data_IF_548517711039
#
_entry.id   IF_548517711039
#
_cell.length_a   1.000
_cell.length_b   1.000
_cell.length_c   1.000
_cell.angle_alpha   90.00
_cell.angle_beta   90.00
_cell.angle_gamma   90.00
#
_symmetry.space_group_name_H-M   'P 1'
#
loop_
_entity.id
_entity.type
_entity.pdbx_description
1 polymer ?
#
# COMPACT_ATOMS: atom_id res chain seq x y z
N UNK A 1 -17.93 0.45 20.38
CA UNK A 1 -17.64 -0.90 19.85
C UNK A 1 -17.71 -1.84 20.88
N UNK A 2 -18.54 -2.63 21.23
CA UNK A 2 -17.93 -4.03 22.11
C UNK A 2 -17.11 -5.46 21.22
N UNK A 3 -16.42 -5.15 20.49
CA UNK A 3 -15.50 -6.19 19.53
C UNK A 3 -14.13 -6.24 20.61
N UNK A 4 -14.54 -7.47 21.02
CA UNK A 4 -13.20 -8.53 21.66
C UNK A 4 -11.91 -8.82 20.47
N UNK A 5 -11.30 -7.58 20.66
CA UNK A 5 -10.24 -7.90 19.81
C UNK A 5 -8.90 -8.65 20.14
N UNK A 6 -9.05 -8.80 20.96
CA UNK A 6 -7.84 -9.55 21.85
C UNK A 6 -8.38 -11.02 21.73
N UNK A 7 -9.58 -11.46 21.76
CA UNK A 7 -9.72 -12.79 21.12
C UNK A 7 -9.60 -13.22 19.60
N UNK A 8 -10.62 -12.23 19.16
CA UNK A 8 -10.21 -12.25 17.79
C UNK A 8 -8.86 -12.24 17.06
N UNK A 9 -8.13 -11.72 17.58
CA UNK A 9 -6.24 -11.79 17.12
C UNK A 9 -6.14 -12.97 17.67
N UNK A 10 -6.03 -13.96 18.86
CA UNK A 10 -5.68 -15.17 19.91
C UNK A 10 -6.13 -16.31 19.05
N UNK A 11 -7.49 -15.92 18.15
CA UNK A 11 -8.36 -16.98 17.54
C UNK A 11 -8.08 -17.35 16.17
N UNK A 12 -7.80 -16.38 15.18
CA UNK A 12 -7.70 -16.23 13.78
C UNK A 12 -6.62 -15.85 13.79
N UNK A 13 -5.96 -15.22 13.96
CA UNK A 13 -4.56 -14.56 13.75
C UNK A 13 -2.86 -15.35 14.13
N UNK A 14 -3.07 -15.97 15.26
CA UNK A 14 -1.79 -16.92 16.02
C UNK A 14 -2.40 -18.25 15.27
N UNK A 15 -1.19 -18.18 14.24
CA UNK A 15 -1.34 -20.17 13.56
C UNK A 15 -0.50 -20.71 14.76
N UNK A 16 -0.88 -21.84 14.52
CA UNK A 16 -0.41 -23.30 15.50
C UNK A 16 0.29 -24.37 14.24
N UNK A 17 1.02 -25.02 15.43
CA UNK A 17 1.99 -26.33 14.51
C UNK A 17 1.32 -27.19 14.60
N UNK A 18 1.10 -28.19 13.15
CA UNK A 18 0.35 -29.03 12.60
C UNK A 18 1.12 -30.07 12.08
N UNK A 19 2.03 -31.22 12.62
CA UNK A 19 2.87 -32.22 12.29
C UNK A 19 3.90 -30.81 11.85
N UNK A 20 4.33 -30.84 10.34
CA UNK A 20 5.13 -30.14 9.59
C UNK A 20 4.84 -28.22 8.84
N UNK A 21 3.23 -28.46 9.25
CA UNK A 21 2.81 -27.22 8.89
C UNK A 21 2.18 -26.22 9.60
N UNK A 22 2.29 -25.16 9.25
CA UNK A 22 1.68 -23.74 9.61
C UNK A 22 -0.56 -24.33 9.62
N UNK A 23 -1.09 -23.86 10.58
CA UNK A 23 -2.23 -24.35 10.67
C UNK A 23 -3.16 -23.75 11.50
N UNK A 24 -3.82 -22.56 10.66
CA UNK A 24 -4.71 -21.37 11.30
C UNK A 24 -6.00 -21.37 11.82
N UNK A 25 -7.33 -21.20 12.35
CA UNK A 25 -8.09 -21.14 12.20
C UNK A 25 -9.47 -20.61 11.36
N UNK A 26 -10.06 -21.28 10.98
CA UNK A 26 -10.42 -20.88 10.00
C UNK A 26 -11.76 -20.07 10.27
N UNK A 27 -11.45 -18.53 10.02
CA UNK A 27 -13.03 -17.87 10.21
C UNK A 27 -13.77 -17.44 9.61
N UNK A 28 -13.96 -18.57 9.20
CA UNK A 28 -15.38 -19.38 8.65
C UNK A 28 -15.49 -20.76 8.30
N UNK A 29 -15.47 -21.85 9.51
CA UNK A 29 -15.62 -23.17 9.36
C UNK A 29 -16.38 -24.05 8.18
N UNK A 30 -17.72 -23.70 7.75
CA UNK A 30 -18.14 -24.20 6.90
C UNK A 30 -17.66 -23.70 5.21
N UNK A 31 -17.40 -22.39 5.21
CA UNK A 31 -16.72 -21.85 3.59
C UNK A 31 -15.46 -20.84 4.19
N UNK A 32 -14.42 -21.89 4.01
CA UNK A 32 -12.94 -20.85 4.94
C UNK A 32 -12.95 -19.75 3.79
N UNK A 33 -13.30 -19.80 2.47
CA UNK A 33 -13.23 -18.63 1.31
C UNK A 33 -14.07 -17.62 1.25
N UNK A 34 -14.98 -17.73 2.19
CA UNK A 34 -15.98 -16.25 2.62
C UNK A 34 -14.97 -15.22 3.76
N UNK A 35 -14.41 -15.46 4.60
CA UNK A 35 -13.59 -14.99 5.20
C UNK A 35 -14.64 -14.59 6.41
N UNK A 36 -14.20 -13.46 7.20
CA UNK A 36 -15.34 -12.59 8.81
C UNK A 36 -15.07 -11.07 8.98
N UNK A 37 -16.47 -11.07 8.69
CA UNK A 37 -16.49 -9.14 8.42
C UNK A 37 -16.23 -9.48 10.58
N UNK A 38 -15.18 -8.93 11.00
CA UNK A 38 -15.02 -8.16 12.32
C UNK A 38 -16.16 -7.05 13.06
N UNK A 39 -16.20 -5.85 12.10
CA UNK A 39 -16.63 -4.95 12.40
C UNK A 39 -17.45 -4.34 10.78
N UNK A 40 -17.78 -3.44 10.80
CA UNK A 40 -18.87 -2.75 9.40
C UNK A 40 -19.45 -1.97 9.99
N UNK A 41 -19.55 -0.61 9.06
CA UNK A 41 -20.56 0.58 9.04
C UNK A 41 -20.43 1.12 7.87
N UNK A 42 -21.39 1.83 7.11
CA UNK A 42 -22.01 2.09 5.98
C UNK A 42 -22.17 3.99 5.99
N UNK A 43 -21.43 4.33 5.29
CA UNK A 43 -21.98 5.61 4.82
C UNK A 43 -22.33 5.78 3.87
N UNK A 44 -23.97 6.52 4.03
CA UNK A 44 -24.30 7.16 3.50
C UNK A 44 -24.46 8.78 2.33
N UNK A 45 -24.43 8.71 1.13
CA UNK A 45 -24.43 10.62 0.35
C UNK A 45 -24.34 9.93 -0.80
N UNK A 46 -24.04 10.84 -1.68
CA UNK A 46 -24.13 10.99 -3.00
C UNK A 46 -23.85 9.23 -3.56
N UNK A 47 -23.20 8.55 -2.94
CA UNK A 47 -23.06 7.61 -3.03
C UNK A 47 -22.97 6.47 -1.51
N UNK A 48 -22.57 4.96 -1.82
CA UNK A 48 -22.37 4.28 -0.34
C UNK A 48 -20.73 3.82 -0.36
N UNK A 49 -20.28 3.94 0.95
CA UNK A 49 -19.27 3.16 1.02
C UNK A 49 -18.98 2.27 2.61
N UNK A 50 -19.14 1.21 1.46
CA UNK A 50 -19.05 0.09 3.11
C UNK A 50 -17.66 0.23 3.75
N UNK A 51 -17.49 0.52 4.94
CA UNK A 51 -16.20 0.22 5.43
C UNK A 51 -16.00 -1.18 6.36
N UNK A 52 -14.92 -1.80 6.14
CA UNK A 52 -15.03 -2.90 7.37
C UNK A 52 -13.92 -3.36 7.74
N UNK A 53 -13.58 -4.09 9.00
CA UNK A 53 -12.25 -4.88 9.16
C UNK A 53 -12.94 -6.00 8.84
N UNK A 54 -12.01 -7.13 7.95
CA UNK A 54 -11.88 -7.82 7.56
C UNK A 54 -11.02 -9.42 7.36
N UNK A 55 -11.37 -10.38 8.12
CA UNK A 55 -10.03 -11.25 8.00
C UNK A 55 -10.59 -12.31 7.06
N UNK A 56 -9.33 -12.93 6.01
CA UNK A 56 -10.32 -13.86 5.01
C UNK A 56 -9.10 -14.74 4.97
N UNK A 57 -9.55 -15.65 4.66
CA UNK A 57 -8.55 -17.20 4.62
C UNK A 57 -7.56 -17.59 3.78
N UNK A 58 -6.42 -17.89 3.96
CA UNK A 58 -6.00 -18.37 2.79
C UNK A 58 -6.09 -19.81 2.94
N UNK A 59 -6.67 -20.56 1.77
CA UNK A 59 -6.86 -22.03 2.04
C UNK A 59 -6.00 -23.03 0.88
N UNK A 60 -4.93 -23.75 1.68
CA UNK A 60 -4.18 -24.35 0.96
C UNK A 60 -4.79 -26.00 0.26
N UNK A 61 -4.20 -27.04 0.10
CA UNK A 61 -4.99 -28.12 -0.34
C UNK A 61 -5.91 -28.73 0.70
N UNK A 62 -6.20 -29.71 -0.01
CA UNK A 62 -7.61 -29.98 1.16
C UNK A 62 -8.04 -29.20 2.23
N UNK A 63 -8.55 -28.25 1.38
CA UNK A 63 -8.97 -27.18 2.19
C UNK A 63 -9.22 -26.58 3.78
N UNK A 64 -7.74 -26.75 3.74
CA UNK A 64 -6.93 -26.42 5.26
C UNK A 64 -6.69 -25.02 5.40
N UNK A 65 -7.17 -24.37 6.08
CA UNK A 65 -6.36 -22.92 6.45
C UNK A 65 -4.96 -22.68 6.77
N UNK A 66 -3.91 -22.19 5.75
CA UNK A 66 -2.92 -22.07 5.69
C UNK A 66 -2.35 -20.80 6.46
N UNK A 67 -3.12 -20.09 6.36
CA UNK A 67 -2.77 -18.49 6.71
C UNK A 67 -4.07 -17.65 6.81
N UNK A 68 -4.39 -16.47 7.56
CA UNK A 68 -5.28 -15.98 7.74
C UNK A 68 -4.87 -14.44 7.50
N UNK A 69 -5.53 -13.87 6.61
CA UNK A 69 -5.08 -12.29 6.17
C UNK A 69 -6.10 -11.45 6.62
N UNK A 70 -5.49 -10.04 6.28
CA UNK A 70 -6.66 -9.48 6.95
C UNK A 70 -6.32 -8.04 6.61
N UNK A 71 -7.33 -6.86 6.16
CA UNK A 71 -7.40 -5.63 5.75
C UNK A 71 -8.16 -4.66 6.15
N UNK A 72 -8.56 -3.12 5.93
CA UNK A 72 -9.53 -2.87 6.15
C UNK A 72 -10.13 -2.59 4.83
N UNK A 73 -11.23 -2.92 4.80
CA UNK A 73 -12.10 -3.37 3.09
C UNK A 73 -12.96 -1.93 3.12
N UNK A 74 -12.73 -1.53 2.44
CA UNK A 74 -13.19 -0.41 1.86
C UNK A 74 -14.08 -1.15 0.58
N UNK A 75 -16.03 -0.47 0.40
CA UNK A 75 -16.26 -1.24 -0.60
C UNK A 75 -17.20 0.14 -1.08
N UNK A 76 -16.84 0.81 -2.28
CA UNK A 76 -18.02 2.16 -2.80
C UNK A 76 -18.58 1.17 -4.06
N UNK A 77 -19.42 1.78 -3.58
CA UNK A 77 -21.05 1.39 -4.49
C UNK A 77 -21.89 2.30 -5.24
N UNK A 78 -22.38 2.36 -6.11
CA UNK A 78 -23.12 3.75 -6.56
C UNK A 78 -24.73 3.44 -6.09
N UNK A 79 -25.20 4.98 -5.83
CA UNK A 79 -26.75 5.11 -5.66
C UNK A 79 -27.32 5.23 -6.71
N UNK A 80 -28.39 4.22 -7.35
CA UNK A 80 -29.06 4.26 -8.28
C UNK A 80 -30.42 4.18 -8.02
N UNK A 81 -31.33 5.24 -8.78
CA UNK A 81 -32.67 5.46 -8.89
C UNK A 81 -32.79 5.87 -7.11
N UNK A 82 -32.33 6.43 -6.61
CA UNK A 82 -32.47 6.87 -5.13
C UNK A 82 -31.90 5.67 -3.92
N UNK A 83 -32.12 4.59 -4.52
CA UNK A 83 -31.37 3.62 -4.19
C UNK A 83 -30.14 3.10 -3.96
N UNK A 84 -29.14 2.50 -2.58
CA UNK A 84 -28.13 2.43 -2.30
C UNK A 84 -27.86 0.61 -2.62
N UNK A 85 -26.89 0.08 -3.66
CA UNK A 85 -26.84 -1.18 -4.09
C UNK A 85 -25.90 -1.73 -3.35
N UNK A 86 -24.89 -1.30 -2.57
CA UNK A 86 -24.32 -1.78 -1.59
C UNK A 86 -23.26 -3.25 -2.14
N UNK A 87 -23.51 -4.02 -1.81
CA UNK A 87 -22.72 -5.74 -2.37
C UNK A 87 -23.98 -6.36 -3.58
N UNK A 88 -24.94 -5.63 -3.66
CA UNK A 88 -25.57 -6.35 -5.31
C UNK A 88 -25.20 -4.84 -6.30
N UNK A 89 -24.26 -4.08 -6.27
CA UNK A 89 -23.88 -3.59 -7.08
C UNK A 89 -22.95 -4.03 -7.83
N UNK A 90 -23.19 -4.46 -9.05
CA UNK A 90 -22.14 -5.28 -9.89
C UNK A 90 -20.99 -4.45 -10.55
N UNK A 91 -21.24 -2.96 -10.35
CA UNK A 91 -19.99 -2.19 -10.42
C UNK A 91 -19.55 -1.48 -9.41
N UNK A 92 -19.65 -2.28 -8.05
CA UNK A 92 -18.81 -1.62 -7.06
C UNK A 92 -17.32 -1.55 -7.42
N UNK A 93 -16.44 -0.87 -6.18
CA UNK A 93 -15.13 -0.68 -6.31
C UNK A 93 -15.12 -1.02 -5.01
N UNK A 94 -14.03 -2.40 -4.74
CA UNK A 94 -13.47 -2.85 -3.29
C UNK A 94 -11.93 -2.84 -3.76
N UNK A 95 -11.26 -2.63 -2.30
CA UNK A 95 -10.09 -2.05 -1.58
C UNK A 95 -9.75 -2.89 -0.40
N UNK A 96 -8.56 -3.48 -0.44
CA UNK A 96 -8.02 -4.20 0.93
C UNK A 96 -6.85 -3.34 1.14
N UNK A 97 -7.15 -2.64 1.88
CA UNK A 97 -6.23 -1.49 2.87
C UNK A 97 -5.29 -2.41 3.55
N UNK A 98 -3.85 -2.25 3.68
CA UNK A 98 -3.55 -2.76 5.13
C UNK A 98 -3.20 -1.78 6.17
N UNK A 99 -2.37 -2.04 7.03
CA UNK A 99 -2.46 -1.21 8.13
C UNK A 99 -1.91 0.22 7.91
N UNK A 100 -0.91 0.21 6.90
CA UNK A 100 -0.17 1.24 6.66
C UNK A 100 -0.93 2.67 5.46
N UNK A 101 -2.05 1.49 4.46
CA UNK A 101 -3.06 2.36 4.11
C UNK A 101 -4.11 3.10 5.07
N UNK A 102 -4.40 2.01 5.83
CA UNK A 102 -4.89 2.80 7.00
C UNK A 102 -4.71 3.91 7.77
N UNK A 103 -3.66 4.07 7.77
CA UNK A 103 -2.84 4.84 8.61
C UNK A 103 -3.12 6.30 7.85
N UNK A 104 -2.79 5.98 6.61
CA UNK A 104 -2.97 7.65 5.97
C UNK A 104 -4.44 7.25 5.95
N UNK A 105 -5.44 6.85 5.54
CA UNK A 105 -6.72 7.68 6.23
C UNK A 105 -7.16 7.71 7.36
N UNK A 106 -6.31 7.52 8.54
CA UNK A 106 -6.63 7.56 9.88
C UNK A 106 -6.45 8.81 9.28
N UNK A 107 -4.93 9.70 9.31
CA UNK A 107 -4.35 10.86 9.22
C UNK A 107 -5.32 11.31 8.69
N UNK A 108 -6.16 11.33 7.44
CA UNK A 108 -7.17 12.30 6.97
C UNK A 108 -8.38 12.54 7.54
N UNK A 109 -9.03 11.14 7.62
CA UNK A 109 -10.23 11.50 8.58
C UNK A 109 -10.08 12.28 9.92
N UNK A 110 -9.07 11.97 11.22
CA UNK A 110 -8.98 12.83 12.00
C UNK A 110 -8.11 14.47 11.52
N UNK A 111 -7.97 14.70 10.48
CA UNK A 111 -7.81 15.98 9.77
C UNK A 111 -6.57 16.54 10.27
N UNK A 112 -5.56 15.66 10.35
CA UNK A 112 -3.87 15.43 10.05
C UNK A 112 -3.83 15.83 8.45
N UNK A 113 -3.91 15.43 7.41
CA UNK A 113 -3.50 15.16 6.29
C UNK A 113 -4.96 16.09 5.64
N UNK A 114 -4.80 17.00 4.69
CA UNK A 114 -6.00 16.70 3.59
C UNK A 114 -5.80 16.30 2.19
N UNK A 115 -5.51 15.56 2.01
CA UNK A 115 -5.39 14.48 1.15
C UNK A 115 -5.08 13.28 1.62
N UNK A 116 -5.41 11.91 0.50
CA UNK A 116 -5.50 10.71 0.59
C UNK A 116 -4.82 10.49 -1.06
N UNK A 117 -3.92 9.60 -0.94
CA UNK A 117 -3.83 8.67 -2.75
C UNK A 117 -2.79 7.61 -2.36
N UNK A 118 -4.39 6.46 -2.54
CA UNK A 118 -3.68 4.63 -3.06
C UNK A 118 -4.31 4.36 -4.42
N UNK A 119 -3.27 3.61 -4.68
CA UNK A 119 -3.03 3.10 -6.07
C UNK A 119 -2.90 1.53 -5.93
N UNK A 120 -3.48 0.85 -6.00
CA UNK A 120 -3.60 -0.81 -6.08
C UNK A 120 -3.06 -1.36 -7.61
N UNK A 121 -1.92 -1.92 -7.81
CA UNK A 121 -0.91 -2.09 -9.14
C UNK A 121 -1.00 -3.71 -8.53
N UNK A 122 -1.66 -4.51 -9.15
CA UNK A 122 -1.86 -6.18 -8.83
C UNK A 122 -1.36 -7.11 -10.19
N UNK A 123 -0.80 -7.81 -10.11
CA UNK A 123 -0.12 -8.44 -12.07
C UNK A 123 -1.54 -9.31 -11.99
N UNK A 124 -2.39 -8.83 -13.51
CA UNK A 124 -2.91 -9.53 -14.33
C UNK A 124 -4.70 -8.92 -13.77
N UNK A 125 -4.35 -7.59 -12.64
CA UNK A 125 -5.59 -7.30 -12.86
C UNK A 125 -5.77 -5.56 -12.91
N UNK A 126 -6.70 -5.02 -13.22
CA UNK A 126 -7.14 -3.69 -13.75
C UNK A 126 -6.86 -2.95 -12.75
N UNK A 127 -5.87 -1.46 -13.06
CA UNK A 127 -5.49 -0.88 -11.94
C UNK A 127 -6.61 0.11 -11.42
N UNK A 128 -6.44 -0.30 -10.15
CA UNK A 128 -7.37 0.83 -8.76
C UNK A 128 -6.90 1.45 -8.02
N UNK A 129 -7.45 3.01 -7.99
CA UNK A 129 -6.80 3.77 -7.21
C UNK A 129 -7.95 4.86 -7.01
N UNK A 130 -7.71 5.12 -5.14
CA UNK A 130 -8.52 6.12 -4.37
C UNK A 130 -8.00 7.18 -4.37
N UNK A 131 -8.42 8.34 -4.27
CA UNK A 131 -8.12 9.88 -3.78
C UNK A 131 -9.23 9.99 -2.99
N UNK A 132 -8.50 11.21 -1.97
CA UNK A 132 -9.03 11.77 -0.98
C UNK A 132 -8.96 13.24 -0.87
N UNK A 133 -10.06 13.80 -0.86
CA UNK A 133 -9.34 15.71 -0.69
C UNK A 133 -10.52 16.47 0.07
N UNK A 134 -9.93 16.85 1.68
CA UNK A 134 -10.48 17.78 2.47
C UNK A 134 -11.28 18.79 1.46
N UNK A 135 -12.57 18.82 1.88
CA UNK A 135 -13.12 20.47 1.32
C UNK A 135 -13.85 21.14 2.44
N UNK A 136 -13.65 22.62 2.80
CA UNK A 136 -14.65 23.21 3.81
C UNK A 136 -15.87 23.62 2.47
N UNK A 137 -16.87 23.02 3.21
CA UNK A 137 -18.43 23.35 2.18
C UNK A 137 -19.07 24.25 3.86
N UNK A 138 -19.53 25.55 3.83
CA UNK A 138 -20.37 26.38 4.81
C UNK A 138 -19.65 25.79 6.27
N UNK A 139 -18.88 26.00 6.05
CA UNK A 139 -18.09 25.90 7.57
C UNK A 139 -17.62 24.75 7.89
N UNK A 140 -18.38 23.39 7.16
CA UNK A 140 -18.07 22.26 7.48
C UNK A 140 -16.97 21.70 6.79
N UNK A 141 -15.77 20.61 7.57
CA UNK A 141 -15.05 19.85 6.94
C UNK A 141 -15.76 18.76 6.29
N UNK A 142 -15.94 18.28 5.34
CA UNK A 142 -16.37 17.33 3.96
C UNK A 142 -14.51 16.65 3.30
N UNK A 143 -14.99 15.19 3.80
CA UNK A 143 -13.71 14.74 2.70
C UNK A 143 -14.27 13.88 1.61
N UNK A 144 -13.96 14.36 0.28
CA UNK A 144 -14.16 13.57 -0.57
C UNK A 144 -13.94 12.47 -0.92
N UNK A 145 -13.71 10.89 -0.90
CA UNK A 145 -13.42 9.79 -1.16
C UNK A 145 -14.05 9.54 -2.66
N UNK A 146 -12.80 9.35 -3.81
CA UNK A 146 -12.82 8.94 -5.11
C UNK A 146 -12.49 8.03 -5.42
N UNK A 147 -13.46 6.58 -5.55
CA UNK A 147 -12.58 5.06 -6.39
C UNK A 147 -12.89 5.20 -7.55
N UNK A 148 -11.32 4.82 -8.43
CA UNK A 148 -11.42 4.59 -9.73
C UNK A 148 -11.43 2.94 -10.34
N UNK A 149 -11.87 2.37 -10.81
CA UNK A 149 -11.37 1.11 -11.45
C UNK A 149 -11.43 0.96 -12.87
N UNK A 150 -11.16 -0.50 -13.37
CA UNK A 150 -11.36 -0.83 -14.30
C UNK A 150 -10.22 -0.81 -15.66
N UNK A 151 -10.79 -2.14 -16.71
CA UNK A 151 -9.25 -2.42 -17.79
C UNK A 151 -9.58 -1.33 -18.90
N UNK A 152 -9.27 -1.91 -20.05
CA UNK A 152 -8.90 -0.79 -21.55
C UNK A 152 -9.92 -0.68 -21.95
N UNK A 153 -10.68 0.11 -22.00
CA UNK A 153 -12.54 0.44 -22.54
C UNK A 153 -13.58 0.23 -20.95
N UNK A 154 -13.65 0.32 -19.96
CA UNK A 154 -14.43 0.54 -18.97
C UNK A 154 -13.72 1.16 -17.83
N UNK A 155 -14.36 2.46 -17.73
CA UNK A 155 -13.41 3.28 -16.49
C UNK A 155 -14.81 3.22 -15.63
N UNK A 156 -14.92 2.59 -14.61
CA UNK A 156 -15.98 2.76 -13.12
C UNK A 156 -14.87 3.79 -12.22
N UNK A 157 -15.99 4.49 -11.80
CA UNK A 157 -15.70 5.60 -10.91
C UNK A 157 -16.86 6.30 -9.84
N UNK A 158 -16.54 5.91 -8.42
CA UNK A 158 -17.57 5.95 -7.50
C UNK A 158 -17.11 6.96 -6.42
N UNK A 159 -17.47 8.20 -6.26
CA UNK A 159 -17.20 9.54 -5.63
C UNK A 159 -18.66 9.55 -4.20
N UNK A 160 -17.98 9.63 -2.94
CA UNK A 160 -18.83 9.42 -1.66
C UNK A 160 -18.04 11.27 -0.70
N UNK A 161 -19.11 11.66 -0.50
CA UNK A 161 -18.75 12.45 0.34
C UNK A 161 -18.48 11.86 1.96
N UNK A 162 -18.05 11.96 2.79
CA UNK A 162 -17.86 11.91 4.13
C UNK A 162 -18.47 13.39 4.90
N UNK A 163 -19.11 12.94 5.27
CA UNK A 163 -19.44 14.57 6.97
C UNK A 163 -18.82 13.70 8.44
N UNK A 164 -18.86 15.12 9.10
CA UNK A 164 -18.37 14.64 10.30
C UNK A 164 -18.74 13.03 11.11
N UNK A 165 -19.85 12.41 11.16
CA UNK A 165 -20.12 11.44 11.56
C UNK A 165 -19.37 10.25 10.78
N UNK A 166 -19.25 10.07 9.50
CA UNK A 166 -18.56 9.09 8.81
C UNK A 166 -16.92 9.24 9.04
N UNK A 167 -16.57 10.13 8.96
CA UNK A 167 -15.20 10.63 9.52
C UNK A 167 -14.83 9.98 11.06
N UNK A 168 -15.60 9.97 11.77
CA UNK A 168 -15.48 9.66 12.92
C UNK A 168 -15.81 8.25 12.82
N UNK A 169 -16.30 7.17 12.48
CA UNK A 169 -16.97 6.02 11.73
C UNK A 169 -15.29 5.30 11.48
N UNK A 170 -15.10 6.06 9.78
CA UNK A 170 -13.58 6.23 9.51
C UNK A 170 -12.50 5.98 10.22
N UNK A 171 -12.37 6.87 11.07
CA UNK A 171 -11.08 6.95 12.28
C UNK A 171 -11.06 5.65 12.94
N UNK A 172 -12.41 5.22 13.89
CA UNK A 172 -12.81 4.44 14.46
C UNK A 172 -12.33 2.54 13.68
N UNK A 173 -12.89 3.28 12.46
CA UNK A 173 -12.15 1.51 11.93
C UNK A 173 -10.79 0.97 11.95
N UNK A 174 -10.05 2.44 11.50
CA UNK A 174 -8.23 2.40 11.18
C UNK A 174 -7.90 2.07 12.62
N UNK A 175 -8.45 2.54 13.88
CA UNK A 175 -8.12 2.72 15.08
C UNK A 175 -8.59 1.04 15.60
N UNK A 176 -9.80 0.57 15.12
CA UNK A 176 -10.26 -0.93 15.59
C UNK A 176 -9.25 -1.88 14.59
N UNK A 177 -8.53 -1.95 13.25
CA UNK A 177 -8.18 -2.80 12.73
C UNK A 177 -6.61 -2.81 13.32
N UNK A 178 -5.72 -1.79 13.39
CA UNK A 178 -4.95 -1.34 14.85
C UNK A 178 -4.74 -2.38 15.57
N UNK A 179 -5.70 -2.21 16.46
CA UNK A 179 -6.28 -3.12 18.18
C UNK A 179 -6.60 -4.32 17.49
N UNK A 180 -6.92 -4.94 16.12
CA UNK A 180 -7.03 -6.32 15.99
C UNK A 180 -5.66 -6.40 15.61
N UNK A 181 -4.70 -6.40 15.33
CA UNK A 181 -3.22 -6.25 14.41
C UNK A 181 -2.64 -6.20 15.92
N UNK A 182 -2.87 -5.52 17.32
CA UNK A 182 -1.79 -5.29 18.06
C UNK A 182 -2.67 -5.09 19.52
N UNK A 183 -3.24 -6.29 19.85
CA UNK A 183 -4.25 -5.78 20.93
C UNK A 183 -3.44 -5.60 22.56
N UNK A 184 -2.25 -6.03 22.42
CA UNK A 184 -1.41 -5.52 23.64
C UNK A 184 -1.11 -3.77 23.45
N UNK A 185 -1.28 -3.38 22.60
CA UNK A 185 -0.88 -1.91 22.77
C UNK A 185 -2.06 -1.02 23.59
N UNK A 186 -1.40 0.05 24.50
CA UNK A 186 -2.35 1.03 25.09
C UNK A 186 -3.33 1.66 23.38
N UNK A 187 -4.27 2.05 23.60
CA UNK A 187 -5.07 3.21 22.88
C UNK A 187 -4.18 4.29 22.04
N UNK A 188 -3.57 4.58 23.02
CA UNK A 188 -2.66 5.65 22.90
C UNK A 188 -1.70 5.38 22.00
N UNK A 189 -0.68 4.51 22.00
CA UNK A 189 0.41 3.93 21.38
C UNK A 189 -0.25 3.61 20.10
N UNK A 190 -1.94 2.82 20.09
CA UNK A 190 -2.48 2.61 18.64
C UNK A 190 -2.55 3.97 18.04
N UNK A 191 -2.93 4.94 18.63
CA UNK A 191 -3.28 6.12 17.96
C UNK A 191 -2.02 6.97 17.65
N UNK A 192 -0.93 6.62 18.53
CA UNK A 192 0.68 7.62 17.81
C UNK A 192 0.90 6.62 16.77
N UNK A 193 1.16 5.53 16.61
CA UNK A 193 0.80 4.44 15.47
C UNK A 193 0.67 5.12 14.34
N UNK A 194 -0.61 4.95 14.31
CA UNK A 194 -1.37 5.20 12.90
C UNK A 194 -1.22 6.93 12.97
N UNK A 195 -0.73 7.88 13.68
CA UNK A 195 -0.64 9.37 13.42
C UNK A 195 0.80 9.42 12.90
N UNK A 196 1.41 8.45 13.27
CA UNK A 196 3.25 8.53 12.83
C UNK A 196 3.67 8.33 11.70
N UNK A 197 3.03 7.70 10.83
CA UNK A 197 2.88 6.94 9.49
C UNK A 197 4.35 8.18 8.47
N UNK A 198 5.10 8.08 8.31
CA UNK A 198 6.75 8.65 7.33
C UNK A 198 5.90 8.00 6.10
N UNK A 199 6.77 8.49 5.07
CA UNK A 199 6.05 8.03 3.81
C UNK A 199 6.61 6.80 3.02
N UNK A 200 7.42 5.59 3.91
CA UNK A 200 7.52 5.05 3.47
C UNK A 200 7.26 3.36 4.62
N UNK A 201 6.03 3.49 4.99
CA UNK A 201 5.83 2.26 5.75
C UNK A 201 5.12 1.40 4.60
N UNK A 202 6.15 0.76 3.74
CA UNK A 202 5.42 -0.54 3.03
C UNK A 202 5.18 -2.00 3.87
N UNK A 203 3.84 -1.94 3.89
CA UNK A 203 3.50 -3.01 5.16
C UNK A 203 3.29 -4.55 4.05
N UNK A 204 3.69 -5.38 4.17
CA UNK A 204 3.83 -6.61 3.37
C UNK A 204 2.35 -6.84 3.22
N UNK A 205 1.86 -7.28 2.18
CA UNK A 205 0.89 -7.86 1.29
C UNK A 205 0.81 -8.26 -0.06
N UNK A 206 2.43 -9.07 -0.78
CA UNK A 206 1.96 -9.45 -1.70
C UNK A 206 3.05 -10.21 -1.87
N UNK A 207 3.37 -11.34 -1.80
CA UNK A 207 4.14 -12.83 -2.33
C UNK A 207 4.11 -13.05 -3.76
N UNK A 208 5.00 -12.33 -4.11
CA UNK A 208 5.58 -12.59 -5.63
C UNK A 208 6.40 -13.90 -5.46
N UNK A 209 5.94 -15.18 -5.75
CA UNK A 209 6.46 -16.18 -6.29
C UNK A 209 7.56 -15.41 -7.68
N UNK A 210 8.71 -15.33 -7.04
CA UNK A 210 9.46 -15.60 -8.38
C UNK A 210 9.73 -16.28 -8.78
N UNK A 211 8.84 -16.46 -10.58
CA UNK A 211 8.85 -17.04 -11.51
C UNK A 211 9.79 -16.36 -12.19
N UNK A 212 10.98 -16.45 -12.59
CA UNK A 212 12.38 -15.91 -13.66
C UNK A 212 11.24 -16.35 -14.99
N UNK A 213 11.01 -15.78 -15.85
CA UNK A 213 11.76 -15.58 -17.37
C UNK A 213 11.99 -14.64 -17.74
N UNK A 214 13.04 -14.47 -18.47
CA UNK A 214 12.99 -13.31 -19.84
C UNK A 214 12.62 -13.70 -21.05
N UNK A 215 12.07 -12.26 -21.84
CA UNK A 215 12.47 -12.25 -23.19
C UNK A 215 11.61 -10.34 -23.19
N UNK A 216 12.86 -9.42 -23.49
CA UNK A 216 12.93 -8.83 -24.50
C UNK A 216 11.79 -7.76 -25.15
N UNK A 217 12.29 -6.39 -25.01
CA UNK A 217 12.29 -5.01 -25.71
C UNK A 217 11.43 -5.57 -27.20
N UNK A 218 10.81 -3.93 -27.66
CA UNK A 218 11.13 -3.06 -28.28
C UNK A 218 10.56 -1.78 -28.14
N UNK A 219 11.04 -0.77 -28.49
CA UNK A 219 10.69 0.58 -28.33
C UNK A 219 9.81 1.63 -27.74
N UNK A 220 10.51 2.83 -27.64
CA UNK A 220 10.10 4.17 -28.57
C UNK A 220 11.17 5.31 -27.71
N UNK A 221 11.97 5.81 -28.81
CA UNK A 221 12.67 6.54 -29.04
C UNK A 221 11.74 7.90 -29.15
N UNK A 222 11.87 8.76 -27.87
CA UNK A 222 11.80 10.04 -27.69
C UNK A 222 13.28 11.24 -27.75
N UNK A 223 13.79 11.57 -28.60
CA UNK A 223 14.64 12.74 -28.53
C UNK A 223 14.43 13.85 -28.37
N UNK A 224 14.82 14.39 -27.18
CA UNK A 224 15.57 15.78 -26.98
C UNK A 224 16.88 16.23 -26.16
N UNK A 225 17.80 16.93 -27.68
CA UNK A 225 18.93 17.67 -26.58
C UNK A 225 18.68 18.44 -26.32
N UNK A 226 18.98 19.37 -25.09
CA UNK A 226 19.67 20.17 -25.30
C UNK A 226 20.71 20.68 -24.03
N UNK A 227 21.78 21.44 -24.09
CA UNK A 227 22.52 22.45 -23.44
C UNK A 227 23.38 22.19 -21.61
N UNK A 228 24.64 21.90 -22.04
CA UNK A 228 25.76 22.61 -21.39
C UNK A 228 25.31 22.87 -19.64
N UNK A 229 26.74 21.90 -19.11
CA UNK A 229 27.86 22.76 -18.42
C UNK A 229 27.23 23.84 -17.36
N UNK A 230 27.32 23.17 -16.16
CA UNK A 230 27.07 24.67 -15.26
C UNK A 230 26.71 23.84 -14.07
N UNK A 231 27.63 24.02 -12.70
CA UNK A 231 27.95 23.12 -11.42
C UNK A 231 27.10 21.95 -11.04
N UNK A 232 26.75 21.38 -11.13
CA UNK A 232 25.92 20.44 -10.38
C UNK A 232 25.26 21.26 -9.03
N UNK A 233 23.76 21.11 -8.94
CA UNK A 233 23.45 21.55 -8.07
C UNK A 233 23.24 20.56 -6.75
N UNK A 234 23.32 20.94 -5.83
CA UNK A 234 23.22 20.00 -4.50
C UNK A 234 22.13 18.63 -4.78
N UNK A 235 20.68 19.23 -5.47
CA UNK A 235 19.68 18.41 -6.14
C UNK A 235 20.33 17.29 -7.02
N UNK A 236 21.10 18.05 -7.98
CA UNK A 236 21.45 16.87 -8.91
C UNK A 236 22.57 16.01 -8.29
N UNK A 237 23.29 16.06 -7.24
CA UNK A 237 24.30 15.01 -6.86
C UNK A 237 23.48 14.26 -5.78
N UNK A 238 21.93 14.38 -5.30
CA UNK A 238 20.90 13.87 -4.75
C UNK A 238 20.52 12.42 -5.67
N UNK A 239 20.49 12.77 -7.07
CA UNK A 239 20.08 12.51 -7.98
C UNK A 239 21.08 11.10 -8.58
N UNK A 240 22.64 11.48 -8.44
CA UNK A 240 23.46 10.74 -8.73
C UNK A 240 24.15 9.75 -7.80
N UNK A 241 23.70 9.90 -6.65
CA UNK A 241 23.68 9.49 -5.13
C UNK A 241 22.43 8.12 -5.12
N UNK A 242 21.70 8.32 -5.57
CA UNK A 242 20.11 7.43 -5.53
C UNK A 242 20.49 6.23 -6.76
N UNK A 243 21.06 6.83 -8.13
CA UNK A 243 21.61 5.80 -9.09
C UNK A 243 22.36 4.94 -8.76
N UNK A 244 23.68 5.65 -8.21
CA UNK A 244 25.00 4.44 -7.59
C UNK A 244 24.01 3.47 -6.41
N UNK A 245 23.39 3.67 -5.27
CA UNK A 245 22.37 3.29 -4.94
C UNK A 245 22.00 1.67 -5.85
N UNK A 246 21.42 2.63 -6.22
CA UNK A 246 20.39 1.28 -6.97
C UNK A 246 20.86 0.27 -8.26
N UNK A 247 22.14 1.22 -8.94
CA UNK A 247 23.44 0.11 -9.57
C UNK A 247 24.09 -0.79 -8.59
N UNK A 248 24.35 -0.25 -7.37
CA UNK A 248 25.32 -1.41 -6.88
C UNK A 248 24.73 -2.22 -5.88
N UNK A 249 23.01 -2.17 -5.46
CA UNK A 249 22.57 -3.11 -5.02
C UNK A 249 22.02 -4.05 -5.94
N UNK A 250 22.15 -3.63 -7.40
CA UNK A 250 21.48 -4.43 -8.29
C UNK A 250 22.37 -5.44 -9.49
N UNK A 251 23.51 -4.43 -9.29
CA UNK A 251 24.51 -4.31 -11.07
C UNK A 251 25.74 -4.99 -10.56
N UNK A 252 26.17 -4.56 -9.39
CA UNK A 252 27.50 -4.53 -9.05
C UNK A 252 27.93 -5.85 -8.07
N UNK A 253 28.61 -7.04 -9.15
CA UNK A 253 29.20 -8.45 -8.50
C UNK A 253 29.80 -8.32 -7.30
N UNK A 254 30.57 -7.58 -7.10
CA UNK A 254 31.27 -7.41 -6.01
C UNK A 254 31.01 -6.82 -5.06
N UNK A 255 29.37 -6.37 -4.73
CA UNK A 255 28.97 -5.38 -3.59
C UNK A 255 29.50 -5.36 -2.48
N UNK A 256 30.01 -4.66 -2.05
CA UNK A 256 29.94 -4.25 -0.35
C UNK A 256 29.53 -3.14 -0.20
N UNK A 257 28.87 -2.88 1.20
CA UNK A 257 27.90 -1.81 1.69
C UNK A 257 28.74 -0.54 1.90
N UNK A 258 30.36 -1.08 2.49
CA UNK A 258 31.08 -0.27 3.25
C UNK A 258 31.37 0.70 1.78
N UNK A 259 31.80 -0.23 0.58
CA UNK A 259 32.18 0.30 -0.38
C UNK A 259 31.11 1.40 -0.93
N UNK A 260 30.13 1.07 -0.67
CA UNK A 260 28.97 1.72 -1.58
C UNK A 260 28.90 2.85 -0.59
N UNK A 261 28.86 2.98 0.46
CA UNK A 261 28.63 3.98 1.22
C UNK A 261 29.80 4.85 1.13
N UNK A 262 31.05 4.52 0.57
CA UNK A 262 32.51 5.30 0.27
C UNK A 262 31.89 5.84 -0.89
N UNK A 263 31.55 5.85 -2.01
CA UNK A 263 31.26 5.86 -3.70
C UNK A 263 29.95 7.53 -3.64
N UNK A 264 29.03 6.90 -2.32
CA UNK A 264 28.04 8.03 -2.43
C UNK A 264 28.38 9.01 -1.62
N UNK A 265 29.26 9.11 -0.54
CA UNK A 265 29.69 10.01 -0.32
C UNK A 265 30.63 11.14 -1.01
N UNK A 266 30.51 10.31 -2.09
CA UNK A 266 31.98 11.52 -3.21
C UNK A 266 30.74 12.92 -3.04
N UNK A 267 31.46 14.00 -4.12
CA UNK A 267 30.61 15.39 -3.92
C UNK A 267 31.57 15.71 -5.52
N UNK A 268 32.21 15.10 -6.26
CA UNK A 268 32.02 15.27 -7.74
C UNK A 268 31.07 14.76 -8.25
N UNK A 269 30.39 15.82 -9.04
CA UNK A 269 29.10 14.71 -9.65
C UNK A 269 29.65 14.58 -11.11
N UNK A 270 30.61 14.71 -11.68
CA UNK A 270 31.49 14.20 -13.08
C UNK A 270 31.89 12.87 -12.90
N UNK A 271 32.80 12.50 -11.63
CA UNK A 271 33.06 11.53 -11.31
C UNK A 271 32.18 10.05 -10.58
N UNK A 272 30.91 10.88 -9.93
CA UNK A 272 29.65 9.87 -9.79
C UNK A 272 28.96 9.51 -11.22
N UNK A 273 28.86 10.62 -12.60
CA UNK A 273 28.18 10.33 -13.38
C UNK A 273 28.90 9.07 -14.32
N UNK A 274 30.64 9.03 -14.32
CA UNK A 274 31.12 8.32 -15.20
C UNK A 274 31.11 7.23 -14.25
N UNK A 275 31.10 7.00 -12.88
CA UNK A 275 30.89 5.35 -12.36
C UNK A 275 29.46 5.28 -12.83
N UNK A 276 28.32 5.94 -12.90
CA UNK A 276 26.87 5.42 -13.29
C UNK A 276 26.99 4.86 -14.91
N UNK A 277 27.82 5.72 -15.48
CA UNK A 277 28.70 5.39 -17.06
C UNK A 277 28.73 4.09 -17.46
N UNK A 278 29.81 3.30 -16.40
CA UNK A 278 30.85 2.57 -16.79
C UNK A 278 30.37 1.42 -16.09
N UNK A 279 29.39 1.47 -15.20
CA UNK A 279 28.83 0.45 -14.39
C UNK A 279 27.14 -0.42 -15.36
N UNK A 280 26.67 1.09 -16.09
CA UNK A 280 25.72 0.49 -16.94
C UNK A 280 26.14 0.06 -18.55
N UNK A 281 27.48 -0.03 -18.62
CA UNK A 281 27.89 -0.41 -19.86
C UNK A 281 28.59 -2.08 -19.23
N UNK A 282 28.38 -2.33 -17.76
CA UNK A 282 28.67 -3.83 -17.01
C UNK A 282 30.52 -3.51 -16.87
N UNK A 283 31.09 -2.34 -16.72
CA UNK A 283 32.04 -2.40 -16.41
C UNK A 283 31.98 -1.90 -14.90
N UNK A 284 32.76 -2.70 -13.80
CA UNK A 284 32.59 -2.23 -12.30
C UNK A 284 34.50 -2.00 -11.97
N UNK A 285 35.39 -2.07 -12.96
CA UNK A 285 36.67 -1.50 -12.48
C UNK A 285 36.71 -0.13 -11.97
N UNK A 286 35.94 0.81 -11.75
CA UNK A 286 36.24 1.87 -10.88
C UNK A 286 35.57 1.64 -10.07
N UNK A 287 34.64 0.76 -9.58
CA UNK A 287 33.60 0.72 -8.23
C UNK A 287 34.37 -0.40 -7.72
N UNK A 288 35.55 -1.36 -7.82
CA UNK A 288 36.26 -2.07 -7.47
C UNK A 288 37.64 -1.05 -6.73
N UNK A 289 38.02 -0.08 -7.04
CA UNK A 289 38.88 0.63 -6.50
C UNK A 289 38.47 0.97 -5.15
N UNK A 290 37.36 1.02 -4.65
CA UNK A 290 36.22 0.91 -3.58
C UNK A 290 36.23 -0.01 -2.64
N UNK A 291 36.64 -1.17 -2.74
CA UNK A 291 36.38 -2.24 -2.10
C UNK A 291 37.57 -2.43 -0.96
N UNK A 292 39.35 -1.81 -1.89
CA UNK A 292 40.19 -1.92 -0.69
C UNK A 292 40.10 -1.01 0.31
#
# INVERSE_FOLDING_TARGET
MLIDYENIHRTYLIGHHVGDNWEFESTHPLDPRKGMIVSSHTAFSNNALQLSIHLYNRVGERGRCIGVSHCLLLCFSHKVNGSYKLNNDENRITFHLDLGEAAELYAVAIGHAGHYAYRAVRKGQAVKSIEGVETIREGRRIVTLRAAGGGEGQKTSVEIDLVKTDLIALAAHCVGYARVLYPSLSDAAVQELLSSASKNTRACAENQVVSADVTTSENLKVRADHHRSAGASSADIGKLRRAIWAIGNQKWPGMRLDALQRIQQLEDSALLQELINEANAGNFTGWDAYLA
#
